data_IF_078646228555
#
_entry.id   IF_078646228555
#
_cell.length_a   1.000
_cell.length_b   1.000
_cell.length_c   1.000
_cell.angle_alpha   90.00
_cell.angle_beta   90.00
_cell.angle_gamma   90.00
#
_symmetry.space_group_name_H-M   'P 1'
#
loop_
_entity.id
_entity.type
_entity.pdbx_description
1 polymer ?
#
# COMPACT_ATOMS: atom_id res chain seq x y z
N UNK A 1 51.09 -71.38 24.15
CA UNK A 1 50.82 -72.48 25.01
C UNK A 1 49.36 -72.51 25.41
N UNK A 2 49.21 -71.44 26.71
CA UNK A 2 48.09 -71.40 27.49
C UNK A 2 47.23 -70.78 26.90
N UNK A 3 47.18 -69.79 25.34
CA UNK A 3 45.37 -69.45 24.81
C UNK A 3 45.35 -71.00 23.69
N UNK A 4 46.10 -71.75 23.61
CA UNK A 4 45.51 -72.93 23.17
C UNK A 4 44.52 -74.01 24.34
N UNK A 5 45.44 -74.13 24.69
CA UNK A 5 45.22 -74.95 25.73
C UNK A 5 44.05 -74.24 26.63
N UNK A 6 43.58 -73.05 26.46
CA UNK A 6 42.04 -72.61 26.89
C UNK A 6 40.89 -73.08 25.71
N UNK A 7 41.63 -72.43 24.38
CA UNK A 7 40.83 -72.72 23.55
C UNK A 7 40.39 -73.88 22.90
N UNK A 8 41.34 -74.77 22.80
CA UNK A 8 40.59 -76.02 22.54
C UNK A 8 39.93 -76.93 22.70
N UNK A 9 39.61 -76.75 24.15
CA UNK A 9 39.16 -77.85 24.86
C UNK A 9 37.35 -77.14 24.70
N UNK A 10 37.27 -75.46 24.46
CA UNK A 10 35.83 -75.17 24.53
C UNK A 10 35.73 -75.37 22.96
N UNK A 11 36.43 -75.24 22.08
CA UNK A 11 36.00 -75.42 20.38
C UNK A 11 35.44 -76.62 20.25
N UNK A 12 35.66 -77.79 21.14
CA UNK A 12 35.80 -79.00 20.85
C UNK A 12 34.68 -79.79 21.93
N UNK A 13 34.38 -79.32 23.01
CA UNK A 13 32.97 -79.39 23.91
C UNK A 13 32.59 -80.53 24.00
N UNK A 14 31.98 -80.46 22.52
CA UNK A 14 30.57 -81.79 22.06
C UNK A 14 31.03 -82.43 20.85
N UNK A 15 32.54 -83.28 20.48
CA UNK A 15 32.94 -83.74 20.01
C UNK A 15 34.13 -84.88 20.24
N UNK A 16 34.21 -84.92 21.28
CA UNK A 16 34.66 -86.72 21.85
C UNK A 16 34.04 -88.31 21.22
N UNK A 17 34.94 -88.84 20.48
CA UNK A 17 34.26 -89.43 20.27
C UNK A 17 34.74 -91.00 21.08
N UNK A 18 33.76 -90.98 21.05
CA UNK A 18 33.69 -92.94 22.02
C UNK A 18 34.48 -93.77 21.11
N UNK A 19 35.76 -94.47 21.38
CA UNK A 19 36.54 -95.43 20.64
C UNK A 19 37.23 -96.86 21.62
N UNK A 20 36.90 -97.92 21.17
CA UNK A 20 37.47 -98.87 22.09
C UNK A 20 37.25 -98.81 23.67
N UNK A 21 36.14 -97.97 23.90
CA UNK A 21 36.00 -98.08 25.75
C UNK A 21 36.13 -97.09 26.55
N UNK A 22 36.55 -96.01 25.78
CA UNK A 22 37.13 -94.83 26.20
C UNK A 22 37.00 -93.32 25.44
N UNK A 23 36.74 -92.30 26.22
CA UNK A 23 36.55 -91.03 25.52
C UNK A 23 37.64 -90.22 24.67
N UNK A 24 37.93 -90.32 23.47
CA UNK A 24 39.18 -90.00 23.06
C UNK A 24 39.04 -88.40 22.54
N UNK A 25 39.90 -87.37 22.41
CA UNK A 25 39.93 -86.45 22.38
C UNK A 25 40.15 -86.03 20.75
N UNK A 26 39.09 -85.19 19.83
CA UNK A 26 39.72 -84.94 17.81
C UNK A 26 41.04 -84.09 17.93
N UNK A 27 41.80 -83.62 19.40
CA UNK A 27 43.09 -83.87 18.85
C UNK A 27 44.06 -83.76 20.15
N UNK A 28 45.38 -83.60 19.46
CA UNK A 28 46.47 -84.14 20.80
C UNK A 28 47.50 -82.96 20.89
N UNK A 29 47.74 -82.86 21.58
CA UNK A 29 49.02 -81.48 21.95
C UNK A 29 50.44 -81.97 22.47
N UNK A 30 51.49 -81.65 21.41
CA UNK A 30 52.64 -81.56 21.81
C UNK A 30 53.31 -81.60 22.14
N UNK A 31 55.03 -81.35 22.67
CA UNK A 31 55.72 -80.08 22.82
C UNK A 31 55.61 -78.58 22.24
N UNK A 32 55.63 -79.06 21.24
CA UNK A 32 55.86 -77.30 19.86
C UNK A 32 54.28 -77.31 19.21
N UNK A 33 53.41 -78.42 18.76
CA UNK A 33 52.65 -78.76 17.57
C UNK A 33 51.26 -79.35 18.42
N UNK A 34 50.20 -78.95 17.69
CA UNK A 34 48.66 -79.79 18.27
C UNK A 34 48.53 -80.83 16.39
N UNK A 35 48.18 -81.86 17.25
CA UNK A 35 47.81 -82.89 15.87
C UNK A 35 46.39 -83.22 16.13
N UNK A 36 46.06 -82.94 14.95
CA UNK A 36 44.44 -82.96 15.34
C UNK A 36 43.93 -84.47 14.35
N UNK A 37 42.75 -85.41 14.40
CA UNK A 37 42.50 -86.60 14.04
C UNK A 37 41.64 -85.98 13.12
N UNK A 38 41.55 -87.41 11.77
CA UNK A 38 40.68 -86.99 10.11
C UNK A 38 39.51 -86.55 10.87
N UNK A 39 39.08 -85.35 9.84
CA UNK A 39 37.89 -84.41 9.66
C UNK A 39 37.69 -83.50 11.14
N UNK A 40 38.89 -83.28 11.72
CA UNK A 40 38.38 -82.31 12.97
C UNK A 40 38.64 -80.93 12.83
N UNK A 41 39.81 -81.24 11.81
CA UNK A 41 40.33 -79.58 11.60
C UNK A 41 39.58 -78.93 10.17
N UNK A 42 39.33 -79.99 9.56
CA UNK A 42 37.93 -79.54 8.40
C UNK A 42 36.84 -78.69 8.77
N UNK A 43 36.18 -79.66 9.87
CA UNK A 43 35.26 -79.25 10.69
C UNK A 43 34.75 -77.47 11.42
N UNK A 44 36.55 -77.32 11.83
CA UNK A 44 37.17 -76.44 12.74
C UNK A 44 37.08 -75.46 11.55
N UNK A 45 37.91 -75.68 10.44
CA UNK A 45 37.64 -74.84 9.18
C UNK A 45 36.36 -74.54 8.82
N UNK A 46 35.55 -75.10 8.50
CA UNK A 46 34.18 -75.29 7.94
C UNK A 46 33.50 -73.92 9.09
N UNK A 47 33.75 -74.30 10.53
CA UNK A 47 33.26 -73.64 11.13
C UNK A 47 33.11 -72.32 11.34
N UNK A 48 35.20 -71.76 11.39
CA UNK A 48 35.23 -70.94 10.88
C UNK A 48 35.24 -69.70 9.88
N UNK A 49 34.86 -70.28 8.79
CA UNK A 49 34.54 -69.57 7.70
C UNK A 49 33.08 -69.58 7.42
N UNK A 50 32.29 -70.10 8.43
CA UNK A 50 30.94 -69.85 8.60
C UNK A 50 30.45 -68.60 9.84
N UNK A 51 31.50 -68.34 10.63
CA UNK A 51 31.38 -67.41 11.32
C UNK A 51 31.80 -66.03 10.20
N UNK A 52 33.01 -66.38 9.79
CA UNK A 52 33.40 -65.17 9.02
C UNK A 52 32.37 -64.98 7.94
N UNK A 53 31.44 -65.59 7.35
CA UNK A 53 30.33 -65.26 6.57
C UNK A 53 29.16 -64.46 7.05
N UNK A 54 28.73 -64.91 8.29
CA UNK A 54 28.16 -64.14 9.18
C UNK A 54 28.20 -63.03 9.65
N UNK A 55 29.68 -62.61 9.88
CA UNK A 55 29.67 -61.26 10.51
C UNK A 55 30.06 -60.33 9.38
N UNK A 56 30.38 -61.09 7.88
CA UNK A 56 30.16 -60.25 7.07
C UNK A 56 29.64 -59.89 6.45
N UNK A 57 28.13 -60.80 6.50
CA UNK A 57 27.24 -60.40 5.87
C UNK A 57 26.23 -59.45 7.22
N UNK A 58 26.45 -59.34 8.83
CA UNK A 58 26.27 -58.46 9.09
C UNK A 58 26.51 -57.14 8.73
N UNK A 59 27.80 -57.08 8.84
CA UNK A 59 28.73 -55.96 8.27
C UNK A 59 28.40 -55.14 6.71
N UNK A 60 28.19 -56.15 5.90
CA UNK A 60 27.15 -55.41 4.66
C UNK A 60 25.64 -54.96 4.78
N UNK A 61 25.15 -55.77 5.42
CA UNK A 61 23.77 -54.90 5.86
C UNK A 61 23.84 -54.12 6.33
N UNK A 62 24.55 -53.58 7.75
CA UNK A 62 24.75 -52.48 8.32
C UNK A 62 25.42 -51.58 7.14
N UNK A 63 26.62 -51.53 6.49
CA UNK A 63 27.05 -50.78 5.47
C UNK A 63 25.56 -50.38 4.20
N UNK A 64 24.33 -51.15 3.97
CA UNK A 64 23.91 -51.05 3.03
C UNK A 64 22.59 -50.31 3.27
N UNK A 65 22.02 -50.69 4.92
CA UNK A 65 21.38 -49.71 5.65
C UNK A 65 21.65 -48.63 5.93
N UNK A 66 22.89 -47.84 6.25
CA UNK A 66 23.44 -46.77 6.56
C UNK A 66 23.58 -45.87 4.73
N UNK A 67 23.66 -46.24 3.98
CA UNK A 67 23.82 -45.92 2.73
C UNK A 67 22.38 -45.44 2.35
N UNK A 68 21.58 -46.61 2.05
CA UNK A 68 19.94 -46.33 2.18
C UNK A 68 19.34 -44.68 2.88
N UNK A 69 19.72 -45.17 4.69
CA UNK A 69 19.25 -44.20 5.36
C UNK A 69 20.24 -42.38 4.60
N UNK A 70 21.17 -42.57 4.29
CA UNK A 70 21.57 -41.59 4.06
C UNK A 70 20.91 -40.91 2.47
N UNK A 71 20.42 -41.74 1.85
CA UNK A 71 19.89 -41.42 0.36
C UNK A 71 18.47 -41.02 1.00
N UNK A 72 17.81 -41.44 1.56
CA UNK A 72 16.25 -40.96 2.46
C UNK A 72 16.42 -39.80 2.60
N UNK A 73 17.29 -39.52 4.13
CA UNK A 73 17.29 -38.15 4.34
C UNK A 73 17.75 -37.34 3.40
N UNK A 74 18.66 -37.19 2.18
CA UNK A 74 18.63 -36.57 1.14
C UNK A 74 17.42 -36.13 0.22
N UNK A 75 16.91 -36.95 0.19
CA UNK A 75 15.76 -37.19 -1.12
C UNK A 75 14.59 -36.52 -0.04
N UNK A 76 14.06 -36.77 1.45
CA UNK A 76 13.44 -36.25 2.12
C UNK A 76 13.36 -34.39 2.54
N UNK A 77 15.14 -34.25 2.67
CA UNK A 77 15.49 -32.78 2.77
C UNK A 77 15.14 -31.98 1.89
N UNK A 78 15.27 -32.62 0.54
CA UNK A 78 15.06 -31.90 -1.15
C UNK A 78 13.53 -32.13 -1.44
N UNK A 79 12.88 -32.71 -0.99
CA UNK A 79 10.56 -32.48 -1.15
C UNK A 79 10.44 -31.58 0.00
N UNK A 80 11.08 -31.42 1.35
CA UNK A 80 10.93 -30.67 2.14
C UNK A 80 10.85 -29.26 1.81
N UNK A 81 11.76 -29.04 0.93
CA UNK A 81 12.52 -27.64 0.52
C UNK A 81 11.64 -27.71 -1.06
N UNK A 82 11.22 -28.08 -1.59
CA UNK A 82 10.16 -28.06 -2.55
C UNK A 82 9.20 -27.53 -2.11
N UNK A 83 8.38 -28.54 -0.98
CA UNK A 83 7.58 -28.12 -0.64
C UNK A 83 7.01 -26.86 0.10
N UNK A 84 7.84 -26.63 0.80
CA UNK A 84 8.15 -25.52 1.22
C UNK A 84 8.32 -23.86 0.61
N UNK A 85 9.41 -24.31 -0.57
CA UNK A 85 8.88 -23.04 -1.56
C UNK A 85 7.70 -23.11 -2.54
N UNK A 86 7.09 -24.24 -2.64
CA UNK A 86 5.92 -24.14 -3.19
C UNK A 86 4.59 -23.31 -2.42
N UNK A 87 4.50 -23.33 -1.41
CA UNK A 87 3.87 -23.00 -0.09
C UNK A 87 3.70 -21.11 -0.16
N UNK A 88 5.38 -21.15 0.39
CA UNK A 88 5.63 -19.90 -0.04
C UNK A 88 5.41 -19.17 -1.25
N UNK A 89 5.46 -19.47 -2.57
CA UNK A 89 4.85 -19.08 -3.70
C UNK A 89 3.96 -18.91 -4.01
N UNK A 90 2.46 -19.61 -3.40
CA UNK A 90 1.56 -19.36 -3.09
C UNK A 90 0.98 -18.74 -2.51
N UNK A 91 1.46 -18.78 -1.09
CA UNK A 91 1.30 -17.76 -0.26
C UNK A 91 1.67 -16.04 -0.95
N UNK A 92 2.63 -16.42 -1.61
CA UNK A 92 3.03 -14.79 -2.38
C UNK A 92 2.10 -14.21 -3.68
N UNK A 93 1.66 -15.32 -4.05
CA UNK A 93 0.58 -14.65 -4.93
C UNK A 93 -0.43 -14.52 -4.71
N UNK A 94 -0.84 -14.88 -3.63
CA UNK A 94 -2.30 -14.68 -2.91
C UNK A 94 -2.23 -13.20 -2.21
N UNK A 95 -0.94 -13.08 -1.92
CA UNK A 95 -1.10 -11.95 -1.39
C UNK A 95 -0.52 -10.33 -2.36
N UNK A 96 -0.19 -10.71 -3.52
CA UNK A 96 0.00 -10.00 -4.30
C UNK A 96 -1.44 -9.61 -4.97
N UNK A 97 -2.18 -10.53 -5.23
CA UNK A 97 -3.49 -10.16 -5.75
C UNK A 97 -4.84 -9.93 -5.01
N UNK A 98 -4.06 -9.52 -3.65
CA UNK A 98 -4.83 -8.97 -2.59
C UNK A 98 -4.80 -7.40 -2.54
N UNK A 99 -3.36 -7.50 -2.64
CA UNK A 99 -2.78 -5.95 -2.24
C UNK A 99 -3.08 -5.47 -3.45
N UNK A 100 -2.89 -5.54 -5.30
CA UNK A 100 -3.48 -5.29 -6.53
C UNK A 100 -4.99 -4.46 -5.82
N UNK A 101 -5.31 -5.44 -5.12
CA UNK A 101 -7.32 -4.48 -4.95
C UNK A 101 -7.09 -3.96 -4.41
N UNK A 102 -6.98 -4.17 -3.09
CA UNK A 102 -6.63 -2.92 -2.14
C UNK A 102 -6.35 -1.50 -2.84
N UNK A 103 -4.95 -1.92 -3.30
CA UNK A 103 -4.63 -0.36 -4.00
C UNK A 103 -5.35 -0.36 -4.71
N UNK A 104 -6.03 -0.89 -6.08
CA UNK A 104 -7.33 -0.43 -6.73
C UNK A 104 -7.89 0.57 -6.42
N UNK A 105 -8.84 -0.21 -4.89
CA UNK A 105 -9.82 0.86 -3.83
C UNK A 105 -9.23 1.94 -3.47
N UNK A 106 -8.17 1.50 -2.85
CA UNK A 106 -7.36 3.02 -2.03
C UNK A 106 -7.69 4.29 -3.54
N UNK A 107 -6.67 3.83 -4.96
CA UNK A 107 -6.76 4.87 -5.61
C UNK A 107 -8.26 4.91 -5.96
N UNK A 108 -8.73 4.88 -6.12
CA UNK A 108 -10.16 4.74 -6.50
C UNK A 108 -10.56 6.03 -5.41
N UNK A 109 -10.78 5.51 -4.12
CA UNK A 109 -11.40 6.34 -3.35
C UNK A 109 -10.99 7.69 -3.04
N UNK A 110 -9.30 7.52 -3.17
CA UNK A 110 -8.29 8.98 -3.55
C UNK A 110 -8.60 10.16 -4.71
N UNK A 111 -9.18 9.09 -5.88
CA UNK A 111 -9.72 9.72 -6.98
C UNK A 111 -11.11 10.34 -6.43
N UNK A 112 -12.00 9.52 -5.57
CA UNK A 112 -13.32 10.28 -5.17
C UNK A 112 -13.50 11.68 -4.37
N UNK A 113 -12.48 11.22 -3.65
CA UNK A 113 -12.20 12.86 -2.23
C UNK A 113 -11.65 13.65 -3.00
N UNK A 114 -10.63 13.76 -4.16
CA UNK A 114 -10.51 14.94 -4.65
C UNK A 114 -10.91 15.46 -5.76
N UNK A 115 -11.62 14.79 -6.73
CA UNK A 115 -13.30 15.05 -7.19
C UNK A 115 -14.38 15.64 -6.22
N UNK A 116 -14.13 15.55 -5.09
CA UNK A 116 -15.39 16.02 -4.67
C UNK A 116 -14.79 17.70 -3.36
N UNK A 117 -13.69 17.45 -3.42
CA UNK A 117 -12.75 18.13 -2.90
C UNK A 117 -13.02 19.69 -3.96
N UNK A 118 -12.69 19.60 -5.40
CA UNK A 118 -12.48 20.07 -6.18
C UNK A 118 -13.96 20.56 -6.98
N UNK A 119 -15.44 20.01 -6.80
CA UNK A 119 -16.42 20.51 -6.74
C UNK A 119 -16.68 21.44 -6.03
N UNK A 120 -16.96 21.05 -4.83
CA UNK A 120 -16.73 22.34 -3.53
C UNK A 120 -16.19 23.55 -3.98
N UNK A 121 -15.08 23.46 -4.17
CA UNK A 121 -13.67 24.55 -4.65
C UNK A 121 -15.21 25.06 -5.65
N UNK A 122 -14.81 24.46 -7.01
CA UNK A 122 -16.26 25.36 -8.00
C UNK A 122 -17.05 26.05 -7.51
N UNK A 123 -18.10 25.13 -6.44
CA UNK A 123 -19.09 25.96 -5.85
C UNK A 123 -19.12 26.70 -5.49
N UNK A 124 -18.21 26.99 -4.03
CA UNK A 124 -17.31 28.13 -3.66
C UNK A 124 -17.30 29.41 -4.50
N UNK A 125 -16.39 29.22 -5.84
CA UNK A 125 -16.21 30.33 -6.46
C UNK A 125 -16.91 30.57 -7.18
N UNK A 126 -17.92 30.16 -7.65
CA UNK A 126 -18.96 30.47 -8.52
C UNK A 126 -20.02 31.12 -7.62
N UNK A 127 -20.59 31.00 -6.26
CA UNK A 127 -20.51 31.71 -4.86
C UNK A 127 -20.40 32.77 -5.00
N UNK A 128 -19.04 33.00 -4.66
CA UNK A 128 -18.15 34.20 -4.39
C UNK A 128 -18.37 35.34 -5.30
N UNK A 129 -18.13 34.55 -7.15
CA UNK A 129 -18.46 35.53 -8.46
C UNK A 129 -19.88 36.00 -8.09
N UNK A 130 -20.95 35.16 -7.82
CA UNK A 130 -22.47 35.81 -8.13
C UNK A 130 -22.36 36.72 -6.60
N UNK A 131 -21.84 36.87 -5.80
CA UNK A 131 -22.42 37.55 -4.52
C UNK A 131 -21.22 39.29 -4.79
N UNK A 132 -19.96 38.82 -5.21
CA UNK A 132 -19.08 39.67 -6.20
C UNK A 132 -19.53 41.03 -6.90
N UNK A 133 -20.19 40.26 -7.76
CA UNK A 133 -21.20 41.08 -8.81
C UNK A 133 -22.11 41.59 -8.09
N UNK A 134 -23.00 41.21 -7.04
CA UNK A 134 -23.89 41.48 -6.61
C UNK A 134 -23.66 42.43 -5.76
N UNK A 135 -22.79 42.59 -4.95
CA UNK A 135 -22.44 44.12 -4.01
C UNK A 135 -21.75 44.87 -4.61
N UNK A 136 -21.08 44.69 -6.06
CA UNK A 136 -21.36 45.64 -6.90
C UNK A 136 -22.14 46.55 -7.88
N UNK A 137 -22.91 45.60 -8.03
CA UNK A 137 -23.99 46.36 -8.69
C UNK A 137 -25.31 46.81 -7.79
N UNK A 138 -25.76 46.16 -6.80
CA UNK A 138 -26.13 46.78 -5.93
C UNK A 138 -26.10 48.35 -5.72
N UNK A 139 -24.99 48.47 -5.40
CA UNK A 139 -24.98 49.80 -4.99
C UNK A 139 -24.77 51.31 -6.21
N UNK A 140 -24.18 50.27 -7.33
CA UNK A 140 -24.26 51.62 -8.56
C UNK A 140 -25.57 51.39 -9.08
N UNK A 141 -26.77 50.68 -9.06
CA UNK A 141 -28.33 50.50 -9.06
C UNK A 141 -28.74 51.66 -8.19
N UNK A 142 -28.59 52.04 -7.29
CA UNK A 142 -28.86 52.73 -6.10
C UNK A 142 -28.32 54.21 -6.35
N UNK A 143 -27.06 54.46 -7.00
CA UNK A 143 -26.40 55.77 -6.83
C UNK A 143 -27.18 55.56 -8.56
N UNK A 144 -27.05 55.49 -9.98
CA UNK A 144 -27.68 55.74 -10.31
C UNK A 144 -29.64 56.27 -10.45
N UNK A 145 -30.29 55.80 -9.62
CA UNK A 145 -31.49 56.30 -9.33
C UNK A 145 -31.95 57.28 -8.27
N UNK A 146 -30.57 57.50 -7.46
CA UNK A 146 -30.62 58.85 -6.57
C UNK A 146 -29.83 60.05 -7.82
N UNK A 147 -29.03 59.56 -8.89
CA UNK A 147 -28.41 60.47 -9.51
C UNK A 147 -29.61 61.23 -10.33
N UNK A 148 -31.10 60.31 -10.85
CA UNK A 148 -31.79 60.32 -12.03
C UNK A 148 -32.95 61.48 -11.09
N UNK A 149 -33.01 61.21 -9.73
CA UNK A 149 -33.75 61.85 -9.17
C UNK A 149 -33.37 62.89 -9.01
N UNK A 150 -32.07 63.12 -8.09
CA UNK A 150 -31.27 64.54 -8.00
C UNK A 150 -31.01 65.64 -9.30
N UNK A 151 -31.31 65.00 -10.62
CA UNK A 151 -31.58 65.44 -12.14
C UNK A 151 -32.95 65.76 -12.18
N UNK A 152 -33.86 65.12 -11.80
CA UNK A 152 -35.40 66.47 -11.80
C UNK A 152 -35.32 67.34 -10.89
N UNK A 153 -34.90 67.04 -9.54
CA UNK A 153 -34.83 68.05 -8.70
C UNK A 153 -34.26 69.39 -8.96
N UNK A 154 -32.83 69.49 -9.50
CA UNK A 154 -32.23 70.26 -10.19
C UNK A 154 -32.95 70.67 -11.40
N UNK A 155 -33.66 70.05 -12.16
CA UNK A 155 -34.44 70.47 -13.34
C UNK A 155 -35.15 71.74 -12.74
N UNK A 156 -36.37 71.29 -12.03
CA UNK A 156 -37.21 71.83 -11.63
C UNK A 156 -37.02 72.97 -10.87
N UNK A 157 -35.74 72.65 -10.17
CA UNK A 157 -35.37 74.04 -9.33
C UNK A 157 -34.73 75.45 -10.69
N UNK A 158 -33.90 74.94 -11.66
CA UNK A 158 -33.72 75.57 -12.32
C UNK A 158 -34.85 76.34 -13.35
N UNK A 159 -35.87 75.58 -13.33
CA UNK A 159 -37.21 76.27 -14.18
C UNK A 159 -37.53 76.94 -13.35
N UNK A 160 -37.95 76.94 -11.65
CA UNK A 160 -38.64 77.99 -10.92
C UNK A 160 -37.57 79.08 -10.95
N UNK A 161 -36.62 78.67 -10.96
CA UNK A 161 -35.55 80.29 -10.78
C UNK A 161 -35.58 81.01 -11.84
N UNK A 162 -35.99 80.61 -12.99
CA UNK A 162 -35.42 81.21 -14.50
C UNK A 162 -36.90 82.03 -14.51
N UNK A 163 -38.08 81.52 -14.48
CA UNK A 163 -39.47 82.01 -14.12
C UNK A 163 -39.47 82.81 -13.17
N UNK A 164 -38.56 82.88 -12.05
CA UNK A 164 -38.69 84.29 -10.93
C UNK A 164 -37.97 84.90 -11.31
N UNK A 165 -36.59 85.10 -12.28
CA UNK A 165 -35.69 85.90 -12.54
C UNK A 165 -36.66 86.80 -14.22
N UNK A 166 -36.83 85.70 -14.73
CA UNK A 166 -38.29 86.44 -15.93
C UNK A 166 -38.85 87.46 -15.67
N UNK A 167 -39.88 86.96 -14.27
CA UNK A 167 -41.06 87.65 -13.93
C UNK A 167 -40.31 89.52 -13.06
N UNK A 168 -39.28 89.04 -12.40
CA UNK A 168 -38.97 89.85 -12.21
C UNK A 168 -38.19 91.41 -13.31
N UNK A 169 -37.48 90.50 -13.74
CA UNK A 169 -37.17 91.85 -14.96
C UNK A 169 -38.29 91.68 -15.94
N UNK A 170 -39.13 91.38 -16.05
CA UNK A 170 -40.85 91.39 -16.76
C UNK A 170 -41.17 92.87 -15.96
N UNK A 171 -40.99 92.74 -14.47
CA UNK A 171 -41.69 93.76 -13.66
C UNK A 171 -40.78 94.87 -13.99
N UNK A 172 -39.51 95.05 -13.51
CA UNK A 172 -38.76 96.09 -13.90
C UNK A 172 -38.88 97.20 -15.17
N UNK A 173 -39.08 96.13 -16.17
CA UNK A 173 -39.50 96.62 -17.84
C UNK A 173 -40.74 97.24 -17.76
N UNK A 174 -41.56 96.67 -17.06
CA UNK A 174 -43.25 97.50 -16.98
C UNK A 174 -43.23 99.19 -16.24
N UNK A 175 -42.31 98.70 -15.21
CA UNK A 175 -42.17 99.86 -13.94
C UNK A 175 -42.29 101.13 -15.27
N UNK A 176 -40.30 100.52 -15.77
CA UNK A 176 -39.54 101.49 -16.75
C UNK A 176 -40.38 101.94 -17.52
N UNK A 177 -41.71 101.01 -18.29
CA UNK A 177 -41.93 101.73 -18.97
C UNK A 177 -43.62 102.76 -19.04
N UNK A 178 -43.85 102.28 -17.28
CA UNK A 178 -44.62 103.14 -16.70
C UNK A 178 -44.46 104.59 -16.37
N UNK A 179 -43.33 104.56 -15.69
CA UNK A 179 -42.67 105.89 -15.44
C UNK A 179 -41.78 106.61 -16.70
N UNK A 180 -41.45 106.16 -18.02
CA UNK A 180 -41.29 106.88 -18.96
C UNK A 180 -42.64 107.58 -19.65
N UNK A 181 -43.52 107.06 -19.86
CA UNK A 181 -44.85 107.07 -19.93
C UNK A 181 -45.40 108.60 -18.67
N UNK A 182 -45.45 108.42 -18.12
CA UNK A 182 -45.39 109.45 -17.13
C UNK A 182 -44.86 110.47 -17.35
N UNK A 183 -43.31 110.49 -17.52
CA UNK A 183 -42.28 111.28 -17.99
C UNK A 183 -42.29 111.75 -19.38
N UNK A 184 -42.90 111.49 -20.32
CA UNK A 184 -43.57 112.12 -21.81
C UNK A 184 -44.63 112.76 -21.31
N UNK A 185 -45.73 112.26 -20.44
CA UNK A 185 -46.51 113.29 -20.29
C UNK A 185 -46.42 114.23 -19.72
N UNK A 186 -45.71 114.45 -18.58
CA UNK A 186 -44.86 115.51 -17.57
C UNK A 186 -44.35 116.51 -18.92
N UNK A 187 -43.51 116.09 -19.85
CA UNK A 187 -43.30 116.73 -20.65
C UNK A 187 -43.94 117.29 -21.61
N UNK A 188 -44.98 117.08 -22.25
CA UNK A 188 -45.92 117.23 -22.88
C UNK A 188 -46.68 118.74 -22.19
N UNK A 189 -46.83 117.87 -21.02
CA UNK A 189 -47.88 119.28 -20.38
C UNK A 189 -47.24 120.61 -19.63
N UNK A 190 -45.68 120.41 -19.76
CA UNK A 190 -44.69 121.28 -19.50
C UNK A 190 -44.95 122.32 -20.70
N UNK A 191 -44.48 121.79 -22.43
CA UNK A 191 -44.48 121.87 -23.62
C UNK A 191 -45.74 123.00 -23.53
N UNK A 192 -47.12 122.54 -23.20
CA UNK A 192 -48.77 123.10 -23.29
C UNK A 192 -48.42 124.43 -22.43
N UNK A 193 -47.39 124.45 -21.85
CA UNK A 193 -47.81 126.05 -20.54
C UNK A 193 -46.57 126.64 -20.53
N UNK A 194 -45.69 126.47 -22.12
CA UNK A 194 -44.83 127.63 -22.41
C UNK A 194 -44.99 128.11 -23.88
N UNK A 195 -46.11 127.61 -24.05
CA UNK A 195 -46.72 128.29 -25.29
C UNK A 195 -48.15 129.22 -24.66
#
# INVERSE_FOLDING_TARGET
KERVAILLPELFKDSERFVKGQYTAPYVCGKNKVFFRSGALERLESDRLAIRSVNTSKLHNYVKTMIHRQRFRAMKRAVIKLQALWRFQKARRDYKERMKATFIVYCWMKRVLARTRRRKLQENEASIKIQSMWRGFNPRKVLEQQKKAAAMVQKSYKKRRNRHNFNCAFAECVEAARKQKQMKALLHTLSSRED
#
